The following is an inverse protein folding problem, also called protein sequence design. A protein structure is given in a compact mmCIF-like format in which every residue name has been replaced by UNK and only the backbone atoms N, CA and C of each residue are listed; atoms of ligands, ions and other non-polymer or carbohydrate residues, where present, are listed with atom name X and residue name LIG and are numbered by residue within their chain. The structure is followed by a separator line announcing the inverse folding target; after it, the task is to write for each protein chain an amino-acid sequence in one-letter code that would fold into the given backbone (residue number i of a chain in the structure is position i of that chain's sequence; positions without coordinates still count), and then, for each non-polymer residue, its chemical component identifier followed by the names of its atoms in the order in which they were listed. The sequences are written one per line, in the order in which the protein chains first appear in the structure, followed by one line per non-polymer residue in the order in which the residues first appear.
data_IF_001034399666
#
_entry.id   IF_001034399666
#
_cell.length_a   1.000
_cell.length_b   1.000
_cell.length_c   1.000
_cell.angle_alpha   90.00
_cell.angle_beta   90.00
_cell.angle_gamma   90.00
#
_symmetry.space_group_name_H-M   'P 1'
#
loop_
_entity.id
_entity.type
_entity.pdbx_description
1 polymer ?
#
# COMPACT_ATOMS: atom_id res chain seq x y z
N UNK A 1 -2.26 17.76 -6.50
CA UNK A 1 -2.98 17.08 -5.47
C UNK A 1 -2.63 16.84 -4.54
N UNK A 2 -3.29 17.45 -3.42
CA UNK A 2 -2.54 17.65 -2.04
C UNK A 2 -3.71 17.16 -0.98
N UNK A 3 -4.85 16.82 -1.69
CA UNK A 3 -6.27 16.17 -0.66
C UNK A 3 -6.77 14.95 -1.30
N UNK A 4 -5.45 13.84 -2.30
CA UNK A 4 -6.13 12.91 -2.63
C UNK A 4 -5.87 11.78 -1.81
N UNK A 5 -6.65 10.82 -1.20
CA UNK A 5 -5.89 9.83 -0.74
C UNK A 5 -5.56 8.54 -1.50
N UNK A 6 -6.24 8.23 -2.81
CA UNK A 6 -6.16 7.49 -3.66
C UNK A 6 -6.05 8.16 -4.98
N UNK A 7 -5.59 7.47 -5.96
CA UNK A 7 -5.98 7.91 -7.32
C UNK A 7 -7.29 7.37 -7.79
N UNK A 8 -7.97 7.87 -8.23
CA UNK A 8 -9.34 7.74 -8.98
C UNK A 8 -9.17 7.46 -10.25
N UNK A 9 -7.75 7.23 -11.15
CA UNK A 9 -7.71 7.25 -12.58
C UNK A 9 -8.62 5.87 -13.16
N UNK A 10 -9.06 5.88 -14.44
CA UNK A 10 -9.33 4.80 -14.40
C UNK A 10 -8.26 3.67 -14.92
N UNK A 11 -8.72 2.34 -14.24
CA UNK A 11 -9.54 1.58 -13.71
C UNK A 11 -9.98 1.95 -12.18
N UNK A 12 -11.02 2.22 -11.55
CA UNK A 12 -11.60 2.66 -10.39
C UNK A 12 -11.21 2.06 -9.75
N UNK A 13 -10.73 2.44 -8.89
CA UNK A 13 -10.23 1.83 -7.46
C UNK A 13 -11.20 1.23 -6.19
N UNK A 14 -11.71 -0.22 -6.01
CA UNK A 14 -12.79 -0.04 -5.35
C UNK A 14 -12.94 0.16 -4.06
N UNK A 15 -11.46 0.57 -3.26
CA UNK A 15 -11.38 1.21 -2.32
C UNK A 15 -11.53 2.66 -1.88
N UNK A 16 -11.49 3.42 -3.19
CA UNK A 16 -11.61 5.05 -3.37
C UNK A 16 -13.11 5.39 -4.21
N UNK A 17 -13.85 6.39 -3.49
CA UNK A 17 -15.08 7.10 -4.19
C UNK A 17 -13.95 7.97 -5.12
N UNK A 18 -14.86 7.63 -6.04
CA UNK A 18 -14.38 8.27 -7.70
C UNK A 18 -14.94 9.40 -8.16
N UNK A 19 -16.11 10.02 -6.85
CA UNK A 19 -16.30 11.20 -6.94
C UNK A 19 -15.45 12.30 -6.26
N UNK A 20 -14.80 11.82 -5.13
CA UNK A 20 -13.93 12.44 -4.15
C UNK A 20 -12.44 12.29 -4.15
N UNK A 21 -12.53 11.15 -4.55
CA UNK A 21 -10.71 10.78 -4.61
C UNK A 21 -10.51 10.79 -2.96
N UNK A 22 -11.24 10.25 -2.28
CA UNK A 22 -11.04 9.49 -0.93
C UNK A 22 -11.10 8.38 -0.37
N UNK A 23 -10.64 7.63 0.22
CA UNK A 23 -10.75 5.87 0.74
C UNK A 23 -12.92 6.04 1.00
N UNK A 24 -12.64 5.04 0.55
CA UNK A 24 -14.41 4.67 1.41
C UNK A 24 -14.08 4.37 2.77
N UNK A 25 -15.42 4.32 3.96
CA UNK A 25 -15.61 3.89 4.77
C UNK A 25 -14.54 2.56 5.49
N UNK A 26 -14.11 2.85 6.06
CA UNK A 26 -13.42 1.49 6.58
C UNK A 26 -12.04 0.67 5.40
N UNK A 27 -11.65 1.61 4.75
CA UNK A 27 -11.02 1.31 3.69
C UNK A 27 -9.50 1.94 4.61
N UNK A 28 -8.49 1.48 4.54
CA UNK A 28 -7.29 2.20 5.45
C UNK A 28 -6.28 2.08 3.93
N UNK A 29 -6.37 1.55 2.67
CA UNK A 29 -5.49 2.07 1.86
C UNK A 29 -6.52 1.66 0.36
N UNK A 30 -6.05 2.80 -0.42
CA UNK A 30 -6.41 2.46 -1.87
C UNK A 30 -5.51 1.59 -2.47
N UNK A 31 -4.29 2.06 -3.08
CA UNK A 31 -3.34 1.40 -3.92
C UNK A 31 -1.73 1.14 -2.94
N UNK A 32 -1.26 0.38 -3.29
CA UNK A 32 0.14 -0.16 -3.08
C UNK A 32 0.31 -1.76 -2.20
N UNK A 33 2.07 -1.91 -2.24
CA UNK A 33 2.52 -3.34 -2.76
C UNK A 33 1.73 -4.07 -1.35
N UNK A 34 1.17 -3.22 -0.20
CA UNK A 34 1.37 -3.37 1.44
C UNK A 34 -0.25 -3.31 1.66
N UNK A 35 -1.29 -2.98 0.29
CA UNK A 35 -2.72 -3.24 0.10
C UNK A 35 -3.36 -4.04 -0.43
N UNK A 36 -4.23 -4.44 0.36
CA UNK A 36 -5.02 -5.80 0.13
C UNK A 36 -6.88 -6.06 0.65
N UNK A 37 -7.23 -5.74 0.05
CA UNK A 37 -8.74 -5.74 0.21
C UNK A 37 -8.98 -3.99 1.31
N UNK A 38 -8.36 -3.11 0.14
CA UNK A 38 -8.27 -1.72 1.34
C UNK A 38 -7.72 -2.02 2.44
N UNK A 39 -6.83 -2.83 3.28
CA UNK A 39 -6.76 -3.18 4.34
C UNK A 39 -5.32 -2.98 4.31
N UNK A 40 -4.38 -2.54 5.37
CA UNK A 40 -3.33 -2.69 5.25
C UNK A 40 -2.47 -4.27 5.62
N UNK A 41 -2.17 -5.06 4.69
CA UNK A 41 -1.31 -6.34 4.73
C UNK A 41 -0.53 -6.41 6.25
N UNK A 42 -0.84 -7.47 6.71
CA UNK A 42 0.31 -7.44 8.51
C UNK A 42 1.36 -7.39 8.11
N UNK A 43 2.32 -6.50 9.19
CA UNK A 43 3.81 -6.62 9.74
C UNK A 43 4.13 -7.72 9.18
N UNK A 44 5.17 -7.71 8.15
CA UNK A 44 5.94 -8.93 8.62
C UNK A 44 5.57 -9.61 6.81
N UNK A 45 4.48 -9.35 6.49
CA UNK A 45 4.29 -10.04 4.73
C UNK A 45 5.07 -8.87 3.91
N UNK A 46 6.22 -10.22 3.26
CA UNK A 46 6.77 -9.74 2.03
C UNK A 46 6.34 -8.87 0.84
N UNK A 47 6.47 -7.83 1.00
CA UNK A 47 6.21 -6.83 -0.62
C UNK A 47 7.11 -6.40 -1.61
N UNK A 48 7.92 -6.77 -1.21
CA UNK A 48 9.42 -6.92 -2.30
C UNK A 48 10.37 -8.15 -2.04
N UNK A 49 10.59 -8.90 -2.55
CA UNK A 49 11.65 -9.80 -2.48
C UNK A 49 12.65 -9.09 -3.41
N UNK A 50 13.92 -9.74 -2.18
CA UNK A 50 15.17 -9.53 -2.77
C UNK A 50 15.75 -9.98 -3.90
N UNK A 51 16.57 -9.38 -4.43
CA UNK A 51 17.62 -10.06 -5.24
C UNK A 51 19.14 -10.46 -4.77
N UNK A 52 19.74 -11.83 -5.26
CA UNK A 52 21.19 -12.03 -4.78
C UNK A 52 21.15 -12.26 -2.72
N UNK A 53 21.87 -11.57 -2.79
CA UNK A 53 22.62 -11.26 -1.29
C UNK A 53 21.41 -10.06 -0.33
N UNK A 54 20.43 -9.73 -0.83
CA UNK A 54 19.57 -8.60 -0.48
C UNK A 54 18.41 -9.10 0.28
N UNK A 55 18.12 -8.42 1.45
CA UNK A 55 17.00 -8.78 2.14
C UNK A 55 15.82 -8.57 1.54
N UNK A 56 14.90 -9.67 1.97
CA UNK A 56 13.26 -9.07 1.59
C UNK A 56 12.91 -7.75 2.33
N UNK A 57 11.88 -6.66 1.81
CA UNK A 57 11.13 -6.34 2.44
C UNK A 57 9.89 -6.32 2.98
N UNK A 58 9.48 -5.70 3.73
CA UNK A 58 8.15 -6.24 4.71
C UNK A 58 7.45 -5.06 4.59
N UNK A 59 6.24 -5.44 4.82
CA UNK A 59 4.82 -4.34 5.48
C UNK A 59 4.80 -4.12 6.54
N UNK A 60 4.80 -2.97 7.05
CA UNK A 60 4.76 -2.61 8.50
C UNK A 60 3.46 -2.82 9.25
N UNK A 61 2.50 -3.14 8.55
CA UNK A 61 0.90 -3.21 8.98
C UNK A 61 0.15 -1.90 9.40
N UNK A 62 0.65 -0.46 8.58
CA UNK A 62 0.51 0.79 9.07
C UNK A 62 0.66 1.77 7.86
N UNK A 63 1.01 1.19 6.75
CA UNK A 63 0.93 1.99 5.63
C UNK A 63 0.77 0.81 4.36
N UNK A 64 0.49 1.37 3.29
CA UNK A 64 0.27 0.91 1.74
C UNK A 64 1.15 0.44 0.77
N UNK A 65 2.71 1.57 1.40
CA UNK A 65 3.82 1.66 0.69
C UNK A 65 4.70 0.38 1.38
N UNK A 66 5.56 -0.05 0.45
CA UNK A 66 6.67 -0.99 1.03
C UNK A 66 7.96 -0.77 1.49
N UNK A 67 7.78 -0.42 2.83
CA UNK A 67 9.08 0.58 3.37
C UNK A 67 10.27 -0.42 3.30
N UNK A 68 11.50 0.27 2.52
CA UNK A 68 12.84 -0.70 2.79
C UNK A 68 13.42 -0.95 4.08
N UNK A 69 13.49 -2.65 3.88
CA UNK A 69 13.90 -3.39 5.25
C UNK A 69 15.25 -2.42 5.73
N UNK A 70 15.56 -2.06 6.91
CA UNK A 70 16.69 -1.03 7.43
C UNK A 70 17.93 -1.81 7.41
N UNK A 71 17.60 -3.45 7.39
CA UNK A 71 19.35 -3.95 7.20
C UNK A 71 19.30 -4.40 6.07
N UNK A 72 19.14 -3.77 4.88
CA UNK A 72 19.67 -4.15 3.59
C UNK A 72 21.02 -3.44 3.64
N UNK A 73 22.17 -4.51 3.56
CA UNK A 73 23.11 -3.91 3.67
C UNK A 73 24.08 -3.22 2.29
#
# INVERSE_FOLDING_TARGET
EAGKDCDCGSPANPCCDAATCKLLPGAQCGEGPCCDQCSFMKKGTICRRARGDDLDDYCNGRSAGCPRNPFHA
#
